data_IF_823286124398
#
_entry.id   IF_823286124398
#
_cell.length_a   1.000
_cell.length_b   1.000
_cell.length_c   1.000
_cell.angle_alpha   90.00
_cell.angle_beta   90.00
_cell.angle_gamma   90.00
#
_symmetry.space_group_name_H-M   'P 1'
#
loop_
_entity.id
_entity.type
_entity.pdbx_description
1 polymer ?
#
# COMPACT_ATOMS: atom_id res chain seq x y z
N UNK A 1 15.45 -1.85 -0.19
CA UNK A 1 14.71 -2.43 0.27
C UNK A 1 13.78 -2.24 0.24
N UNK A 2 12.97 -1.63 1.34
CA UNK A 2 11.46 -1.23 1.44
C UNK A 2 10.82 -0.44 -0.32
N UNK A 3 11.51 0.65 -0.62
CA UNK A 3 10.96 1.48 -1.65
C UNK A 3 11.33 -0.16 -3.02
N UNK A 4 12.23 -0.64 -3.59
CA UNK A 4 12.15 -1.56 -4.45
C UNK A 4 11.07 -3.00 -4.18
N UNK A 5 10.51 -3.04 -2.53
CA UNK A 5 9.50 -4.04 -2.21
C UNK A 5 8.06 -2.95 -3.40
N UNK A 6 7.96 -1.67 -2.85
CA UNK A 6 7.22 -0.77 -3.13
C UNK A 6 7.10 -0.66 -4.45
N UNK A 7 8.18 -0.51 -5.20
CA UNK A 7 8.23 -0.38 -6.83
C UNK A 7 8.03 -1.76 -7.47
N UNK A 8 8.43 -3.02 -7.25
CA UNK A 8 8.26 -4.28 -7.93
C UNK A 8 6.52 -4.42 -6.88
N UNK A 9 6.03 -4.09 -6.43
CA UNK A 9 4.62 -3.84 -5.84
C UNK A 9 3.37 -3.55 -7.04
N UNK A 10 4.02 -2.33 -7.33
CA UNK A 10 2.98 -1.02 -8.40
C UNK A 10 3.06 -1.67 -9.54
N UNK A 11 5.01 -2.00 -9.93
CA UNK A 11 4.81 -3.14 -11.40
C UNK A 11 4.04 -3.97 -11.51
N UNK A 12 4.26 -4.85 -10.33
CA UNK A 12 2.93 -5.78 -10.43
C UNK A 12 1.49 -5.53 -10.81
N UNK A 13 1.18 -4.54 -9.73
CA UNK A 13 -0.37 -4.08 -9.78
C UNK A 13 -0.66 -3.38 -11.32
N UNK A 14 0.38 -2.55 -12.10
CA UNK A 14 0.08 -2.23 -13.07
C UNK A 14 -0.64 -3.40 -14.10
N UNK A 15 0.80 -4.34 -13.84
CA UNK A 15 0.60 -5.53 -14.86
C UNK A 15 -0.90 -6.28 -14.23
N UNK A 16 -1.21 -6.49 -14.22
CA UNK A 16 -2.51 -7.08 -13.35
C UNK A 16 -4.03 -6.15 -13.79
N UNK A 17 -3.76 -4.81 -13.62
CA UNK A 17 -4.81 -3.94 -14.06
C UNK A 17 -5.07 -4.28 -15.53
N UNK A 18 -3.89 -4.16 -16.18
CA UNK A 18 -3.86 -4.26 -17.83
C UNK A 18 -4.12 -5.58 -18.27
N UNK A 19 -3.91 -6.87 -17.83
CA UNK A 19 -4.18 -8.04 -18.58
C UNK A 19 -5.47 -8.35 -17.83
N UNK A 20 -6.47 -7.24 -17.18
CA UNK A 20 -7.76 -7.79 -17.18
C UNK A 20 -8.60 -6.53 -17.55
N UNK A 21 -7.61 -5.68 -18.80
CA UNK A 21 -8.51 -4.96 -19.71
C UNK A 21 -8.92 -3.44 -18.40
N UNK A 22 -8.11 -3.24 -17.54
CA UNK A 22 -8.24 -2.27 -16.84
C UNK A 22 -7.62 -0.65 -17.12
N UNK A 23 -7.83 0.67 -16.85
CA UNK A 23 -7.30 1.74 -17.20
C UNK A 23 -6.26 1.94 -15.58
N UNK A 24 -5.19 2.67 -16.13
CA UNK A 24 -4.49 2.91 -14.97
C UNK A 24 -4.60 3.91 -14.03
N UNK A 25 -5.44 3.52 -12.97
CA UNK A 25 -6.32 4.98 -11.73
C UNK A 25 -5.59 4.30 -10.73
N UNK A 26 -3.96 3.84 -10.43
CA UNK A 26 -2.98 3.93 -9.60
C UNK A 26 -2.33 5.70 -9.51
N UNK A 27 -3.40 6.21 -8.78
CA UNK A 27 -3.06 7.85 -7.93
C UNK A 27 -2.36 7.32 -7.16
N UNK A 28 -1.36 8.71 -6.63
CA UNK A 28 -0.95 8.83 -5.13
C UNK A 28 -2.11 8.19 -3.93
N UNK A 29 -3.22 8.48 -4.21
CA UNK A 29 -4.42 7.96 -2.69
C UNK A 29 -4.10 6.34 -3.19
N UNK A 30 -4.42 6.30 -4.27
CA UNK A 30 -4.89 4.49 -4.20
C UNK A 30 -3.70 3.83 -4.07
N UNK A 31 -2.40 4.22 -4.32
CA UNK A 31 -1.22 3.61 -3.94
C UNK A 31 -0.60 3.37 -2.57
N UNK A 32 -1.42 4.37 -1.69
CA UNK A 32 -0.51 4.57 -0.52
C UNK A 32 -1.96 3.55 -0.05
N UNK A 33 -3.05 3.65 -0.09
CA UNK A 33 -4.01 2.80 0.23
C UNK A 33 -3.79 1.21 0.32
N UNK A 34 -3.41 1.21 -1.00
CA UNK A 34 -3.27 -0.56 -1.37
C UNK A 34 -1.63 -1.06 -0.84
N UNK A 35 -0.83 0.09 -0.30
CA UNK A 35 0.73 -0.17 0.28
C UNK A 35 0.35 -0.65 1.44
N UNK A 36 -0.66 -0.15 2.24
CA UNK A 36 -1.37 -0.58 3.89
C UNK A 36 -2.07 -2.04 3.64
N UNK A 37 -3.07 -2.00 2.47
CA UNK A 37 -3.19 -3.89 2.64
C UNK A 37 -2.78 -4.72 2.11
N UNK A 38 -1.31 -4.17 1.40
CA UNK A 38 -0.08 -4.62 1.30
C UNK A 38 0.65 -5.12 2.03
N UNK A 39 0.79 -4.14 2.99
CA UNK A 39 1.91 -4.51 4.26
C UNK A 39 1.44 -5.36 5.43
N UNK A 40 0.33 -5.56 5.52
CA UNK A 40 -0.42 -6.22 6.85
C UNK A 40 -1.26 -7.32 6.14
N UNK A 41 -0.62 -7.88 4.76
CA UNK A 41 -1.11 -9.39 4.53
C UNK A 41 -0.13 -10.78 5.00
N UNK A 42 -0.50 -11.39 5.56
CA UNK A 42 0.21 -12.66 6.63
C UNK A 42 0.33 -13.84 6.17
N UNK A 43 1.43 -14.76 5.34
CA UNK A 43 1.78 -15.69 5.25
C UNK A 43 1.04 -16.89 6.39
N UNK A 44 1.18 -17.92 6.25
CA UNK A 44 1.38 -18.98 6.82
C UNK A 44 2.25 -19.26 7.96
N UNK A 45 3.14 -18.66 8.26
CA UNK A 45 4.03 -18.43 9.35
C UNK A 45 3.46 -16.86 10.16
N UNK A 46 2.45 -16.84 9.73
CA UNK A 46 2.16 -15.31 10.18
C UNK A 46 2.96 -13.88 10.03
N UNK A 47 4.01 -14.02 9.52
CA UNK A 47 5.11 -13.35 8.68
C UNK A 47 4.16 -12.22 8.06
N UNK A 48 4.24 -10.59 8.00
CA UNK A 48 3.85 -9.57 7.33
C UNK A 48 4.88 -8.51 7.11
N UNK A 49 4.46 -7.43 6.29
CA UNK A 49 5.21 -6.59 5.79
C UNK A 49 5.61 -5.55 6.75
N UNK A 50 5.12 -5.33 7.94
CA UNK A 50 4.86 -4.22 8.67
C UNK A 50 5.93 -4.11 9.77
N UNK A 51 7.12 -4.51 10.17
CA UNK A 51 8.55 -4.47 9.72
C UNK A 51 9.01 -3.60 8.88
N UNK A 52 8.89 -4.44 7.58
CA UNK A 52 9.69 -3.09 6.51
C UNK A 52 8.80 -1.68 6.60
N UNK A 53 7.55 -1.90 6.18
CA UNK A 53 6.19 -0.54 6.20
C UNK A 53 5.98 0.05 7.56
N UNK A 54 7.25 0.29 8.43
CA UNK A 54 7.10 0.33 9.76
C UNK A 54 6.55 1.81 10.43
N UNK A 55 6.11 2.97 9.01
CA UNK A 55 6.55 4.19 9.38
C UNK A 55 4.97 4.84 9.19
N UNK A 56 3.85 3.94 9.64
CA UNK A 56 2.15 4.35 9.86
C UNK A 56 1.68 5.67 10.33
N UNK A 57 1.52 5.83 10.12
CA UNK A 57 -0.01 7.15 10.27
C UNK A 57 -1.40 6.89 10.57
N UNK A 58 -1.87 7.02 10.96
CA UNK A 58 -3.55 7.44 11.25
C UNK A 58 -3.57 8.97 10.93
N UNK A 59 -4.32 9.32 8.95
CA UNK A 59 -4.39 10.65 8.73
C UNK A 59 -5.96 10.56 7.93
N UNK A 60 -5.93 12.14 7.79
CA UNK A 60 -7.94 12.00 7.51
C UNK A 60 -8.44 10.93 6.48
N UNK A 61 -7.57 10.23 5.50
CA UNK A 61 -7.73 9.39 4.55
C UNK A 61 -7.13 8.44 4.34
N UNK A 62 -7.60 7.68 6.06
CA UNK A 62 -7.19 6.25 6.09
C UNK A 62 -5.62 6.26 7.10
N UNK A 63 -5.07 5.17 6.54
CA UNK A 63 -3.53 4.57 6.84
C UNK A 63 -2.39 5.38 5.97
N UNK A 64 -1.29 5.66 5.98
CA UNK A 64 -0.09 6.46 5.76
C UNK A 64 0.88 5.98 6.26
N UNK A 65 1.41 5.14 4.95
CA UNK A 65 2.96 4.74 5.52
C UNK A 65 3.44 5.94 4.83
N UNK A 66 4.33 6.88 5.55
CA UNK A 66 4.19 8.42 5.76
C UNK A 66 6.31 8.16 4.60
N UNK A 67 6.54 7.24 5.16
CA UNK A 67 8.27 6.94 3.81
C UNK A 67 8.06 7.26 2.92
N UNK A 68 6.88 6.15 2.11
CA UNK A 68 6.23 5.72 1.17
C UNK A 68 5.90 7.23 0.37
N UNK A 69 4.83 7.37 0.99
CA UNK A 69 4.40 9.01 0.34
C UNK A 69 5.27 9.51 0.75
N UNK A 70 5.94 10.33 1.20
CA UNK A 70 6.91 11.16 0.93
C UNK A 70 8.00 10.97 0.04
N UNK A 71 7.95 9.82 -0.05
CA UNK A 71 8.96 9.38 -1.33
C UNK A 71 8.35 9.67 -2.79
N UNK A 72 6.91 9.11 -2.83
CA UNK A 72 6.15 9.46 -3.95
C UNK A 72 6.30 11.10 -4.39
N UNK A 73 5.74 11.97 -2.86
CA UNK A 73 5.75 13.55 -2.95
C UNK A 73 6.66 14.39 -3.40
N UNK A 74 7.97 13.50 -3.02
CA UNK A 74 9.20 14.59 -3.64
C UNK A 74 10.30 13.55 -4.75
N UNK A 75 9.07 12.23 -5.79
CA UNK A 75 9.75 11.94 -6.78
C UNK A 75 11.17 10.92 -6.64
N UNK A 76 11.53 10.37 -5.81
CA UNK A 76 12.57 9.90 -5.32
C UNK A 76 12.60 8.07 -5.46
N UNK A 77 11.46 7.60 -6.89
CA UNK A 77 11.38 6.60 -7.21
C UNK A 77 12.04 6.34 -8.46
N UNK A 78 12.70 5.20 -8.62
CA UNK A 78 13.59 4.83 -9.67
C UNK A 78 12.80 4.44 -10.98
N UNK A 79 11.85 3.94 -10.93
CA UNK A 79 10.81 3.61 -12.16
C UNK A 79 9.71 4.10 -12.20
N UNK A 80 9.51 5.01 -11.23
CA UNK A 80 7.77 5.55 -11.23
C UNK A 80 7.88 6.88 -10.62
N UNK A 81 7.36 8.16 -11.11
CA UNK A 81 6.42 9.03 -10.96
C UNK A 81 4.94 8.98 -10.70
N UNK A 82 4.64 9.71 -9.75
CA UNK A 82 2.77 9.33 -9.35
C UNK A 82 2.10 10.59 -9.08
N UNK A 83 0.99 11.10 -9.52
CA UNK A 83 0.23 11.66 -9.21
C UNK A 83 -0.80 11.54 -8.66
N UNK A 84 -1.68 12.60 -8.76
CA UNK A 84 -3.20 12.37 -8.09
C UNK A 84 -4.17 11.14 -9.16
N UNK A 85 -3.88 11.46 -10.12
CA UNK A 85 -5.02 10.42 -11.21
C UNK A 85 -4.31 8.84 -11.36
N UNK A 86 -3.07 9.24 -12.10
CA UNK A 86 -2.36 7.70 -12.28
C UNK A 86 -0.58 7.76 -11.93
N UNK A 87 -0.29 6.47 -11.77
CA UNK A 87 0.91 6.35 -11.99
C UNK A 87 1.98 6.39 -13.17
N UNK A 88 2.82 6.96 -13.58
CA UNK A 88 4.13 7.19 -14.87
C UNK A 88 5.05 6.15 -14.92
N UNK A 89 6.02 5.45 -16.05
CA UNK A 89 7.05 5.15 -16.02
C UNK A 89 8.33 6.26 -16.06
N UNK A 90 9.11 6.40 -15.43
CA UNK A 90 10.41 7.36 -15.63
C UNK A 90 11.42 6.89 -16.87
N UNK A 91 11.45 5.48 -16.69
CA UNK A 91 12.08 4.88 -18.04
C UNK A 91 10.95 4.30 -19.37
N UNK A 92 12.05 4.49 -20.37
CA UNK A 92 11.13 3.92 -22.07
C UNK A 92 10.73 2.17 -21.62
N UNK A 93 10.85 1.64 -20.86
CA UNK A 93 10.81 -0.13 -20.30
C UNK A 93 11.03 -0.40 -19.07
N UNK A 94 10.27 -1.50 -18.55
CA UNK A 94 10.58 -2.07 -17.42
C UNK A 94 9.72 -3.16 -17.75
N UNK A 95 10.77 -4.19 -16.98
CA UNK A 95 10.83 -5.95 -17.01
C UNK A 95 10.60 -6.40 -15.85
N UNK A 96 10.69 -7.78 -15.54
CA UNK A 96 11.24 -8.31 -14.27
C UNK A 96 12.36 -8.48 -14.02
N UNK A 97 12.90 -8.65 -14.98
CA UNK A 97 14.56 -8.83 -14.87
C UNK A 97 15.20 -7.36 -14.27
N UNK A 98 14.33 -6.42 -14.40
CA UNK A 98 14.63 -4.71 -13.35
C UNK A 98 14.86 -4.87 -11.88
N UNK A 99 14.33 -6.20 -11.30
CA UNK A 99 13.97 -5.89 -10.54
C UNK A 99 15.05 -7.38 -9.65
N UNK A 100 15.37 -7.28 -8.47
CA UNK A 100 16.30 -8.62 -7.62
C UNK A 100 15.06 -9.65 -7.32
N UNK A 101 15.91 -10.66 -7.10
CA UNK A 101 15.44 -11.76 -7.16
C UNK A 101 14.96 -12.08 -5.53
N UNK A 102 15.38 -11.54 -4.54
CA UNK A 102 14.77 -11.60 -3.56
C UNK A 102 13.28 -10.88 -3.45
N UNK A 103 13.41 -9.36 -3.68
CA UNK A 103 12.23 -8.86 -3.93
C UNK A 103 10.97 -9.32 -4.23
N UNK A 104 11.41 -10.28 -5.63
CA UNK A 104 10.30 -10.69 -6.73
C UNK A 104 9.57 -11.60 -6.02
N UNK A 105 9.99 -12.67 -4.63
CA UNK A 105 10.08 -13.90 -4.17
C UNK A 105 8.97 -13.21 -2.66
N UNK A 106 9.84 -12.28 -2.32
CA UNK A 106 8.88 -11.46 -1.04
C UNK A 106 7.71 -10.89 -1.51
N UNK A 107 7.41 -9.66 -2.97
CA UNK A 107 6.20 -9.03 -3.30
C UNK A 107 5.28 -10.34 -3.64
N UNK A 108 5.63 -11.33 -4.73
CA UNK A 108 4.45 -12.48 -5.35
C UNK A 108 4.30 -13.42 -4.23
N UNK A 109 4.47 -13.66 -3.22
CA UNK A 109 4.02 -14.42 -2.47
C UNK A 109 3.09 -13.58 -1.52
N UNK A 110 3.33 -12.56 -1.22
CA UNK A 110 2.26 -11.52 -0.28
C UNK A 110 1.34 -10.74 -1.48
N UNK A 111 1.72 -10.83 -2.99
CA UNK A 111 0.50 -10.29 -3.45
C UNK A 111 -0.27 -11.43 -3.63
N UNK A 112 -0.32 -12.42 -3.87
CA UNK A 112 -0.74 -13.34 -4.33
C UNK A 112 -1.97 -13.71 -3.03
N UNK A 113 -1.35 -13.55 -2.02
CA UNK A 113 -2.58 -13.75 -0.58
C UNK A 113 -3.11 -12.15 -0.21
N UNK A 114 -2.74 -11.34 -1.03
CA UNK A 114 -3.81 -10.16 -1.12
C UNK A 114 -5.04 -10.08 -2.03
N UNK A 115 -4.82 -10.76 -3.08
CA UNK A 115 -5.98 -11.57 -4.22
C UNK A 115 -6.42 -12.40 -3.86
N UNK A 116 -6.02 -13.14 -3.27
CA UNK A 116 -6.59 -14.55 -2.28
C UNK A 116 -8.02 -14.19 -1.53
N UNK A 117 -7.41 -13.16 -0.40
CA UNK A 117 -7.85 -11.93 0.65
C UNK A 117 -9.38 -11.45 -0.29
N UNK A 118 -8.79 -10.57 -1.49
CA UNK A 118 -9.61 -9.44 -1.88
C UNK A 118 -9.37 -9.24 -3.30
N UNK A 119 -9.67 -10.51 -4.63
CA UNK A 119 -9.28 -10.32 -5.67
C UNK A 119 -10.09 -9.36 -6.38
N UNK A 120 -10.71 -8.14 -5.83
CA UNK A 120 -11.38 -7.15 -6.25
C UNK A 120 -10.52 -5.38 -5.92
N UNK A 121 -9.43 -6.00 -4.96
CA UNK A 121 -9.02 -4.86 -3.96
C UNK A 121 -8.51 -4.07 -5.39
N UNK A 122 -7.46 -4.19 -5.92
CA UNK A 122 -6.68 -3.77 -7.09
C UNK A 122 -7.53 -2.60 -7.73
N UNK A 123 -8.86 -2.98 -8.01
CA UNK A 123 -9.85 -2.89 -8.65
C UNK A 123 -11.26 -1.84 -8.08
N UNK A 124 -10.78 -1.41 -6.96
CA UNK A 124 -11.56 -0.89 -6.42
C UNK A 124 -10.97 0.56 -6.54
N UNK A 125 -12.14 1.90 -6.21
CA UNK A 125 -11.66 3.33 -6.10
C UNK A 125 -10.58 3.83 -5.00
N UNK A 126 -10.14 4.85 -5.41
CA UNK A 126 -9.00 5.14 -4.52
C UNK A 126 -9.80 5.16 -3.05
N UNK A 127 -11.03 5.98 -3.14
CA UNK A 127 -12.68 5.82 -2.21
C UNK A 127 -12.99 4.98 -1.66
N UNK A 128 -13.11 3.90 -2.12
CA UNK A 128 -13.43 2.27 -1.81
C UNK A 128 -12.34 2.48 -0.67
N UNK A 129 -11.43 2.07 -1.56
CA UNK A 129 -10.14 1.83 -0.14
C UNK A 129 -9.82 2.21 1.05
N UNK A 130 -10.37 3.58 0.64
CA UNK A 130 -10.34 4.83 2.12
C UNK A 130 -11.54 4.14 2.77
N UNK A 131 -12.38 3.97 2.47
CA UNK A 131 -13.54 3.68 3.47
C UNK A 131 -13.50 2.27 4.30
N UNK A 132 -12.61 1.39 3.48
CA UNK A 132 -12.48 0.23 3.86
C UNK A 132 -11.20 0.26 4.77
N UNK A 133 -10.27 1.34 4.81
CA UNK A 133 -9.42 1.24 5.88
C UNK A 133 -9.82 1.85 7.36
N UNK A 134 -10.80 2.68 6.75
CA UNK A 134 -11.08 3.18 8.00
C UNK A 134 -12.35 2.22 9.04
N UNK A 135 -12.42 1.16 8.13
CA UNK A 135 -13.04 -0.08 8.94
C UNK A 135 -12.13 -0.68 10.17
N UNK A 136 -10.55 -0.68 10.16
CA UNK A 136 -9.55 -1.26 11.07
C UNK A 136 -9.90 -0.11 12.22
N UNK A 137 -9.30 -0.86 13.69
CA UNK A 137 -9.64 -0.20 14.49
C UNK A 137 -8.30 0.81 14.91
N UNK A 138 -6.74 0.80 14.40
CA UNK A 138 -5.96 1.44 14.61
C UNK A 138 -6.26 2.65 13.88
N UNK A 139 -6.84 2.59 12.82
CA UNK A 139 -6.93 3.95 12.34
C UNK A 139 -7.61 4.94 12.64
N UNK A 140 -8.92 4.12 13.48
CA UNK A 140 -10.37 4.86 14.06
C UNK A 140 -9.56 5.43 15.35
N UNK A 141 -9.31 4.64 15.82
CA UNK A 141 -8.28 5.19 17.35
C UNK A 141 -7.15 6.35 17.72
N UNK A 142 -6.11 5.59 16.87
CA UNK A 142 -5.40 7.03 16.60
C UNK A 142 -6.12 8.03 15.86
N UNK A 143 -6.63 8.25 14.39
CA UNK A 143 -7.05 9.53 14.30
C UNK A 143 -8.14 10.35 15.08
N UNK A 144 -9.06 9.28 16.57
CA UNK A 144 -9.43 9.44 17.11
C UNK A 144 -8.62 10.70 17.96
N UNK A 145 -7.68 9.86 18.28
CA UNK A 145 -6.67 10.65 19.50
C UNK A 145 -5.81 12.09 18.81
N UNK A 146 -5.53 12.18 17.44
CA UNK A 146 -5.08 13.39 16.81
C UNK A 146 -5.97 14.04 17.30
N UNK A 147 -7.33 14.22 16.99
CA UNK A 147 -8.24 14.96 16.45
C UNK A 147 -9.03 15.63 17.72
N UNK A 148 -8.36 14.92 18.96
CA UNK A 148 -8.52 15.12 20.41
C UNK A 148 -7.24 16.47 20.65
N UNK A 149 -5.92 15.98 20.34
CA UNK A 149 -4.81 16.52 20.65
C UNK A 149 -4.54 18.10 19.85
N UNK A 150 -5.82 18.18 18.10
CA UNK A 150 -5.60 19.20 17.42
C UNK A 150 -4.69 18.71 16.39
N UNK A 151 -4.25 17.57 16.32
CA UNK A 151 -3.41 16.92 15.50
C UNK A 151 -3.69 16.37 13.76
N UNK A 152 -3.33 16.83 13.06
CA UNK A 152 -3.75 16.32 11.79
C UNK A 152 -3.37 14.91 11.24
N UNK A 153 -2.57 14.14 12.28
CA UNK A 153 -1.63 13.19 12.25
C UNK A 153 -1.42 12.40 13.74
N UNK A 154 -1.32 10.90 13.75
CA UNK A 154 -0.49 10.40 14.88
C UNK A 154 -0.27 9.00 14.09
N UNK A 155 1.00 8.82 14.74
CA UNK A 155 1.34 7.17 14.36
C UNK A 155 0.81 6.27 15.24
N UNK A 156 0.93 5.40 14.13
CA UNK A 156 0.23 4.18 14.79
C UNK A 156 1.17 2.78 15.00
N UNK A 157 1.24 2.26 16.20
CA UNK A 157 2.54 1.52 16.47
C UNK A 157 2.24 0.57 15.90
N UNK A 158 3.10 -0.36 15.09
CA UNK A 158 3.10 -1.63 14.18
C UNK A 158 2.43 -2.55 14.99
N UNK A 159 2.56 -3.09 16.24
CA UNK A 159 2.03 -4.05 17.15
C UNK A 159 0.62 -3.52 17.51
N UNK A 160 -0.04 -2.45 17.14
CA UNK A 160 -1.45 -2.75 17.06
C UNK A 160 -2.26 -2.87 15.84
N UNK A 161 -1.36 -2.73 14.61
CA UNK A 161 -1.92 -3.63 13.29
C UNK A 161 -1.77 -5.08 12.96
N UNK A 162 -0.36 -5.17 13.95
CA UNK A 162 -0.01 -6.93 13.99
C UNK A 162 -1.10 -7.70 14.72
N UNK A 163 -1.49 -6.90 16.05
CA UNK A 163 -2.56 -7.99 16.53
C UNK A 163 -4.17 -7.90 16.32
N UNK A 164 -4.20 -6.60 15.96
CA UNK A 164 -5.96 -6.18 15.31
C UNK A 164 -6.35 -6.92 14.17
N UNK A 165 -7.81 -7.23 14.01
CA UNK A 165 -8.42 -8.20 13.20
C UNK A 165 -8.21 -7.32 11.87
N UNK A 166 -7.65 -8.15 10.74
CA UNK A 166 -7.20 -7.72 9.52
C UNK A 166 -8.75 -7.65 8.17
N UNK A 167 -8.78 -6.35 7.85
CA UNK A 167 -10.09 -6.47 6.94
C UNK A 167 -9.86 -6.09 5.79
N UNK A 168 -10.42 -6.88 4.75
CA UNK A 168 -9.66 -6.85 3.45
C UNK A 168 -11.26 -6.32 2.46
N UNK A 169 -12.61 -6.50 3.23
CA UNK A 169 -13.79 -6.58 1.88
C UNK A 169 -14.55 -5.70 3.28
N UNK A 170 -15.87 -5.43 2.34
CA UNK A 170 -16.77 -4.50 3.24
C UNK A 170 -17.51 -6.05 4.06
#
# INVERSE_FOLDING_TARGET
MKFDIFEYFIFKSLIHLQTNGKDNDLSILKCVKLCFFFSTVEDEEGDSLLETFNDIYAMPLGHVEASIYSAMKNDNYRFFSFDRVKTSLKVDRLSFDNFDQEIKIIVDRKFQILLTKNPNLLFMSAYDLVELSHQWFSWRYFYSEAKKNSLLKMKIPTEVVKTENKIYLF
#
